data_IF_339141412271
#
_entry.id   IF_339141412271
#
_cell.length_a   1.000
_cell.length_b   1.000
_cell.length_c   1.000
_cell.angle_alpha   90.00
_cell.angle_beta   90.00
_cell.angle_gamma   90.00
#
_symmetry.space_group_name_H-M   'P 1'
#
loop_
_entity.id
_entity.type
_entity.pdbx_description
1 polymer ?
#
# COMPACT_ATOMS: atom_id res chain seq x y z
N UNK A 1 -13.68 34.72 -4.02
CA UNK A 1 -14.56 35.70 -2.93
C UNK A 1 -15.42 34.52 -2.13
N UNK A 2 -15.50 34.67 -1.37
CA UNK A 2 -16.04 34.01 -0.04
C UNK A 2 -17.79 33.45 -0.87
N UNK A 3 -17.95 32.23 -0.92
CA UNK A 3 -19.45 31.78 -1.63
C UNK A 3 -20.76 32.60 -1.03
N UNK A 4 -21.71 32.75 -1.51
CA UNK A 4 -22.99 33.55 -0.20
C UNK A 4 -23.82 32.79 0.58
N UNK A 5 -23.41 31.10 0.50
CA UNK A 5 -24.08 30.04 1.44
C UNK A 5 -23.05 30.07 2.59
N UNK A 6 -22.11 30.62 2.94
CA UNK A 6 -20.50 30.19 3.93
C UNK A 6 -21.21 31.77 4.51
N UNK A 7 -21.26 31.84 6.03
CA UNK A 7 -21.84 32.95 7.08
C UNK A 7 -19.84 33.39 7.03
N UNK A 8 -19.18 31.99 7.68
CA UNK A 8 -18.02 32.37 7.95
C UNK A 8 -17.10 31.73 7.37
N UNK A 9 -15.55 31.71 6.85
CA UNK A 9 -14.77 30.84 6.35
C UNK A 9 -13.44 31.94 5.48
N UNK A 10 -12.67 31.74 5.61
CA UNK A 10 -11.14 32.34 4.84
C UNK A 10 -10.20 31.64 4.19
N UNK A 11 -10.47 31.76 2.87
CA UNK A 11 -9.65 31.43 1.82
C UNK A 11 -8.19 30.57 2.63
N UNK A 12 -8.22 29.24 2.27
CA UNK A 12 -6.93 28.52 2.76
C UNK A 12 -5.43 29.47 2.09
N UNK A 13 -4.55 29.57 2.98
CA UNK A 13 -3.07 30.16 3.07
C UNK A 13 -2.27 29.27 3.43
N UNK A 14 -1.10 29.43 2.49
CA UNK A 14 -0.06 29.21 2.43
C UNK A 14 0.60 29.60 4.43
N UNK A 15 0.37 30.79 4.66
CA UNK A 15 1.08 30.84 5.90
C UNK A 15 -0.04 31.89 6.45
N UNK A 16 -1.00 31.09 6.80
CA UNK A 16 -2.27 31.07 7.88
C UNK A 16 -2.08 31.49 9.38
N UNK A 17 -2.70 33.33 9.68
CA UNK A 17 -2.80 33.57 11.31
C UNK A 17 -3.29 33.06 11.77
N UNK A 18 -2.89 31.91 12.52
CA UNK A 18 -3.34 31.28 13.91
C UNK A 18 -2.36 30.73 14.81
N UNK A 19 -2.82 30.43 15.67
CA UNK A 19 -2.39 30.91 17.31
C UNK A 19 -1.65 29.35 17.38
N UNK A 20 -0.32 29.38 17.58
CA UNK A 20 0.65 28.84 18.03
C UNK A 20 0.31 27.55 17.82
N UNK A 21 -0.32 27.29 19.10
CA UNK A 21 -1.00 25.75 19.54
C UNK A 21 -1.71 24.78 18.45
N UNK A 22 -2.86 25.69 17.07
CA UNK A 22 -3.53 25.26 16.46
C UNK A 22 -2.61 24.72 14.89
N UNK A 23 -2.17 23.23 15.75
CA UNK A 23 -1.28 22.36 14.84
C UNK A 23 -2.07 21.79 13.60
N UNK A 24 -3.67 21.66 14.23
CA UNK A 24 -4.17 20.85 13.17
C UNK A 24 -4.99 22.13 11.99
N UNK A 25 -5.45 23.20 11.87
CA UNK A 25 -5.75 24.12 11.34
C UNK A 25 -5.14 24.92 10.44
N UNK A 26 -3.05 25.01 11.03
CA UNK A 26 -2.41 25.63 10.09
C UNK A 26 -2.09 24.44 8.91
N UNK A 27 -1.63 22.71 9.96
CA UNK A 27 -1.50 21.88 8.52
C UNK A 27 -2.66 21.99 7.66
N UNK A 28 -3.59 21.96 8.07
CA UNK A 28 -4.94 22.15 7.07
C UNK A 28 -4.59 22.91 6.40
N UNK A 29 -4.78 24.64 6.60
CA UNK A 29 -4.91 25.67 5.55
C UNK A 29 -3.28 25.61 4.23
N UNK A 30 -2.60 24.91 4.92
CA UNK A 30 -1.25 24.74 4.12
C UNK A 30 -1.42 23.92 3.13
N UNK A 31 -1.75 22.60 3.72
CA UNK A 31 -2.35 21.60 2.47
C UNK A 31 -3.29 21.79 1.59
N UNK A 32 -4.61 22.81 2.15
CA UNK A 32 -5.38 22.98 1.16
C UNK A 32 -4.99 24.07 0.15
N UNK A 33 -4.41 25.42 0.95
CA UNK A 33 -3.61 26.40 0.01
C UNK A 33 -2.59 25.19 -1.32
N UNK A 34 -2.16 24.50 -0.58
CA UNK A 34 -0.96 23.70 -1.80
C UNK A 34 -1.77 23.04 -2.65
N UNK A 35 -2.83 22.19 -2.45
CA UNK A 35 -3.57 21.63 -3.45
C UNK A 35 -4.88 22.77 -4.52
N UNK A 36 -4.82 23.98 -4.11
CA UNK A 36 -5.65 24.72 -5.12
C UNK A 36 -4.19 25.38 -6.05
N UNK A 37 -3.19 25.33 -4.99
CA UNK A 37 -2.24 26.05 -5.90
C UNK A 37 -0.99 25.33 -6.95
N UNK A 38 -1.19 24.11 -6.45
CA UNK A 38 -0.55 23.09 -7.36
C UNK A 38 -1.51 22.05 -8.28
N UNK A 39 -1.38 22.23 -9.53
CA UNK A 39 -2.59 22.21 -10.04
C UNK A 39 -2.17 20.32 -10.16
N UNK A 40 -1.17 19.64 -10.25
CA UNK A 40 -1.06 18.39 -10.38
C UNK A 40 -1.27 17.46 -9.35
N UNK A 41 -1.24 18.32 -8.19
CA UNK A 41 -1.40 17.43 -6.76
C UNK A 41 -2.53 17.88 -6.40
N UNK A 42 -3.24 18.74 -7.02
CA UNK A 42 -5.10 18.72 -6.74
C UNK A 42 -5.48 17.85 -7.43
N UNK A 43 -5.27 17.48 -8.86
CA UNK A 43 -5.90 16.62 -9.85
C UNK A 43 -5.47 15.50 -9.35
N UNK A 44 -4.41 15.21 -8.81
CA UNK A 44 -3.56 13.53 -7.90
C UNK A 44 -4.77 13.02 -6.70
N UNK A 45 -4.80 14.23 -6.13
CA UNK A 45 -6.10 13.91 -4.85
C UNK A 45 -7.24 13.73 -5.09
N UNK A 46 -7.59 14.68 -5.99
CA UNK A 46 -9.08 14.79 -6.04
C UNK A 46 -9.46 13.39 -7.09
N UNK A 47 -8.56 13.06 -7.64
CA UNK A 47 -9.01 11.74 -8.54
C UNK A 47 -8.87 10.56 -7.53
N UNK A 48 -8.37 10.33 -6.39
CA UNK A 48 -8.28 9.32 -5.80
C UNK A 48 -9.71 9.10 -4.96
N UNK A 49 -10.32 10.29 -4.99
CA UNK A 49 -12.16 10.58 -4.51
C UNK A 49 -12.61 10.08 -5.31
N UNK A 50 -12.35 9.42 -6.91
CA UNK A 50 -13.41 9.52 -7.98
C UNK A 50 -13.70 11.06 -8.66
N UNK A 51 -13.01 11.69 -8.14
CA UNK A 51 -13.40 13.38 -8.97
C UNK A 51 -12.35 13.77 -10.05
N UNK A 52 -12.68 13.66 -11.40
CA UNK A 52 -11.71 13.84 -12.63
C UNK A 52 -11.57 15.34 -12.67
N UNK A 53 -10.67 16.03 -12.12
CA UNK A 53 -10.14 17.48 -12.58
C UNK A 53 -9.56 17.76 -14.04
N UNK A 54 -10.66 19.00 -14.73
CA UNK A 54 -10.03 18.76 -16.39
C UNK A 54 -8.97 20.36 -16.02
N UNK A 55 -8.73 20.32 -17.15
CA UNK A 55 -7.74 21.89 -17.45
C UNK A 55 -8.78 23.03 -17.27
N UNK A 56 -9.65 23.13 -17.18
CA UNK A 56 -10.60 24.16 -17.56
C UNK A 56 -11.39 24.12 -15.99
N UNK A 57 -11.05 23.07 -15.00
CA UNK A 57 -11.90 23.08 -13.62
C UNK A 57 -11.03 24.21 -12.74
N UNK A 58 -11.85 24.88 -11.81
CA UNK A 58 -11.34 25.80 -10.89
C UNK A 58 -11.09 25.19 -9.28
N UNK A 59 -10.40 24.81 -8.63
CA UNK A 59 -10.25 24.55 -7.39
C UNK A 59 -10.29 25.51 -6.72
N UNK A 60 -11.14 25.20 -5.43
CA UNK A 60 -10.57 26.74 -4.36
C UNK A 60 -11.05 25.74 -3.19
N UNK A 61 -10.45 26.42 -1.86
CA UNK A 61 -10.64 25.56 -0.45
C UNK A 61 -10.61 26.95 0.31
N UNK A 62 -11.39 26.95 1.67
CA UNK A 62 -11.53 27.79 2.69
C UNK A 62 -11.30 26.70 3.75
N UNK A 63 -10.89 27.50 4.87
CA UNK A 63 -10.92 27.10 6.54
C UNK A 63 -11.84 27.38 7.49
N UNK A 64 -12.21 26.78 8.34
CA UNK A 64 -12.92 27.59 9.70
C UNK A 64 -13.72 28.22 9.09
N UNK A 65 -14.64 27.10 8.24
CA UNK A 65 -15.98 27.49 7.75
C UNK A 65 -17.52 27.14 8.45
N UNK A 66 -18.31 28.43 8.72
CA UNK A 66 -19.69 28.10 9.12
C UNK A 66 -20.48 28.64 7.92
N UNK A 67 -21.58 27.78 7.92
CA UNK A 67 -23.02 27.71 6.26
C UNK A 67 -23.71 28.95 7.23
N UNK A 68 -24.37 29.63 6.02
CA UNK A 68 -25.09 30.58 6.69
C UNK A 68 -26.49 30.03 6.71
N UNK A 69 -26.91 29.94 7.95
CA UNK A 69 -28.62 29.65 8.64
C UNK A 69 -28.25 28.73 9.24
N UNK A 70 -26.55 28.29 9.25
CA UNK A 70 -26.85 26.74 10.22
C UNK A 70 -26.99 27.26 12.27
N UNK A 71 -28.07 27.07 12.69
CA UNK A 71 -28.03 27.23 14.61
C UNK A 71 -26.85 26.22 15.29
N UNK A 72 -26.23 25.26 14.54
CA UNK A 72 -25.10 24.36 15.24
C UNK A 72 -24.03 25.11 15.09
N UNK A 73 -24.07 25.81 14.15
CA UNK A 73 -22.33 26.59 14.18
C UNK A 73 -21.56 26.97 14.92
N UNK A 74 -21.72 26.33 15.93
CA UNK A 74 -20.56 26.55 17.55
C UNK A 74 -20.06 25.22 17.76
N UNK A 75 -20.95 23.94 17.10
CA UNK A 75 -20.11 22.62 17.70
C UNK A 75 -20.00 21.79 16.34
N UNK A 76 -20.46 22.23 15.19
CA UNK A 76 -20.03 21.92 13.69
C UNK A 76 -19.68 22.43 12.52
N UNK A 77 -18.29 22.67 13.02
CA UNK A 77 -17.30 23.73 12.13
C UNK A 77 -16.49 23.05 12.03
N UNK A 78 -16.50 22.29 10.62
CA UNK A 78 -15.56 21.59 9.62
C UNK A 78 -14.30 22.31 9.44
N UNK A 79 -12.85 21.32 9.63
CA UNK A 79 -11.65 22.34 9.65
C UNK A 79 -11.47 23.02 8.21
N UNK A 80 -12.25 22.47 7.38
CA UNK A 80 -12.63 23.19 5.61
C UNK A 80 -13.58 23.07 5.05
N UNK A 81 -13.84 23.87 3.91
CA UNK A 81 -14.09 23.24 2.29
C UNK A 81 -13.81 23.28 1.25
N UNK A 82 -13.68 22.39 0.39
CA UNK A 82 -12.93 21.93 -1.15
C UNK A 82 -14.44 22.24 -1.94
N UNK A 83 -13.89 23.31 -3.26
CA UNK A 83 -15.08 23.68 -3.66
C UNK A 83 -14.32 23.73 -5.25
N UNK A 84 -14.72 22.47 -6.67
CA UNK A 84 -14.24 22.46 -7.69
C UNK A 84 -15.36 22.82 -8.86
N UNK A 85 -15.19 23.78 -9.57
CA UNK A 85 -16.04 23.90 -10.32
C UNK A 85 -15.58 23.73 -12.12
N UNK A 86 -16.49 22.70 -12.65
CA UNK A 86 -16.20 22.57 -13.72
C UNK A 86 -17.51 23.17 -15.03
N UNK A 87 -17.23 24.35 -15.30
CA UNK A 87 -18.53 25.14 -16.21
C UNK A 87 -19.73 25.32 -15.64
N UNK A 88 -20.70 24.92 -15.23
CA UNK A 88 -21.70 25.15 -14.41
C UNK A 88 -22.06 24.30 -13.65
N UNK A 89 -21.19 23.54 -13.14
CA UNK A 89 -21.13 22.20 -12.31
C UNK A 89 -20.47 22.38 -10.88
N UNK A 90 -20.54 22.74 -9.70
CA UNK A 90 -19.69 22.69 -8.50
C UNK A 90 -20.33 21.36 -7.45
N UNK A 91 -18.94 20.63 -7.59
CA UNK A 91 -18.55 19.61 -6.66
C UNK A 91 -18.00 20.05 -5.58
N UNK A 92 -18.57 19.98 -3.98
CA UNK A 92 -18.07 20.19 -2.69
C UNK A 92 -17.90 19.02 -2.13
N UNK A 93 -16.82 19.08 -0.85
CA UNK A 93 -16.36 18.52 0.00
C UNK A 93 -16.35 19.12 1.22
N UNK A 94 -16.56 18.43 2.50
CA UNK A 94 -16.34 18.93 3.78
C UNK A 94 -14.74 18.49 4.03
N UNK A 95 -13.83 18.98 4.85
CA UNK A 95 -12.73 18.37 5.33
C UNK A 95 -12.48 18.42 6.78
N UNK A 96 -12.18 17.22 7.03
CA UNK A 96 -12.19 17.10 8.68
C UNK A 96 -10.50 16.56 9.21
N UNK A 97 -9.03 17.26 9.37
CA UNK A 97 -8.30 16.89 9.47
C UNK A 97 -7.86 16.45 11.19
N UNK A 98 -6.77 15.80 11.19
CA UNK A 98 -6.71 15.58 12.64
C UNK A 98 -4.69 15.03 12.41
N UNK A 99 -4.19 15.52 13.49
CA UNK A 99 -2.68 15.71 13.83
C UNK A 99 -2.40 14.88 14.99
N UNK A 100 -0.86 14.70 15.15
CA UNK A 100 -0.28 13.84 16.19
C UNK A 100 -0.60 12.60 16.80
N UNK A 101 -1.59 12.72 18.11
CA UNK A 101 -2.32 11.70 18.32
C UNK A 101 -3.64 11.80 18.33
N UNK A 102 -4.11 12.90 17.62
CA UNK A 102 -5.88 13.00 17.61
C UNK A 102 -6.05 11.76 16.91
N UNK A 103 -7.47 10.97 17.08
CA UNK A 103 -7.95 9.99 16.07
C UNK A 103 -9.38 10.73 15.75
N UNK A 104 -9.64 10.06 14.79
CA UNK A 104 -11.02 10.82 13.88
C UNK A 104 -12.39 10.00 14.72
N UNK A 105 -13.43 10.63 14.77
CA UNK A 105 -14.34 10.51 16.18
C UNK A 105 -15.62 10.06 15.35
N UNK A 106 -15.99 9.18 15.27
CA UNK A 106 -17.02 9.09 14.99
C UNK A 106 -18.69 9.39 14.46
N UNK A 107 -19.07 10.36 15.94
CA UNK A 107 -20.33 11.35 16.36
C UNK A 107 -19.65 12.35 15.12
N UNK A 108 -18.37 13.10 15.42
CA UNK A 108 -18.05 14.39 14.60
C UNK A 108 -18.08 13.94 13.02
N UNK A 109 -17.84 12.66 12.51
CA UNK A 109 -18.02 12.33 11.04
C UNK A 109 -19.45 12.42 10.67
N UNK A 110 -20.16 11.78 11.88
CA UNK A 110 -21.78 11.39 11.98
C UNK A 110 -22.50 12.78 11.16
N UNK A 111 -21.59 13.74 12.32
CA UNK A 111 -22.54 15.74 12.23
C UNK A 111 -22.07 15.96 10.97
N UNK A 112 -21.05 15.90 10.60
CA UNK A 112 -20.18 16.44 9.20
C UNK A 112 -21.19 15.44 8.01
N UNK A 113 -21.50 14.48 7.84
CA UNK A 113 -22.51 13.63 7.12
C UNK A 113 -23.68 14.32 7.17
N UNK A 114 -24.35 14.69 8.15
CA UNK A 114 -25.36 15.58 8.30
C UNK A 114 -25.77 17.22 7.72
N UNK A 115 -24.18 17.70 8.00
CA UNK A 115 -24.48 18.51 7.79
C UNK A 115 -24.36 18.95 6.35
N UNK A 116 -23.43 18.23 5.46
CA UNK A 116 -23.26 18.36 3.65
C UNK A 116 -24.80 17.72 3.53
N UNK A 117 -25.05 16.42 3.73
CA UNK A 117 -26.34 16.48 3.60
C UNK A 117 -27.66 17.60 3.76
N UNK A 118 -27.60 18.55 4.44
CA UNK A 118 -28.42 20.18 5.00
C UNK A 118 -27.49 20.54 3.63
N UNK A 119 -26.74 21.10 3.53
CA UNK A 119 -26.31 21.86 2.63
C UNK A 119 -25.74 21.79 1.22
N UNK A 120 -25.95 20.03 0.92
CA UNK A 120 -26.03 20.16 -0.54
C UNK A 120 -24.56 19.61 -0.96
N UNK A 121 -23.78 19.45 0.18
CA UNK A 121 -22.28 19.13 0.10
C UNK A 121 -21.75 17.74 -0.94
N UNK A 122 -21.69 17.55 -1.69
CA UNK A 122 -21.34 15.82 -2.06
C UNK A 122 -20.29 15.00 -1.13
N UNK A 123 -19.67 15.21 -0.25
CA UNK A 123 -19.34 14.33 0.38
C UNK A 123 -18.14 14.94 1.47
N UNK A 124 -17.78 13.79 2.34
CA UNK A 124 -16.60 14.43 3.47
C UNK A 124 -15.16 13.96 3.21
N UNK A 125 -14.18 14.54 3.49
CA UNK A 125 -12.76 13.63 3.28
C UNK A 125 -12.14 14.38 4.80
N UNK A 126 -11.55 13.29 4.90
CA UNK A 126 -11.43 12.57 6.79
C UNK A 126 -9.39 12.83 6.32
N UNK A 127 -8.62 13.48 7.20
CA UNK A 127 -7.16 13.30 6.48
C UNK A 127 -6.42 13.12 8.27
N UNK A 128 -5.74 12.29 8.48
CA UNK A 128 -4.98 11.76 9.77
C UNK A 128 -3.92 10.76 9.41
N UNK A 129 -3.21 10.42 10.64
CA UNK A 129 -1.94 9.84 10.34
C UNK A 129 -2.30 8.25 10.10
N UNK A 130 -4.34 7.96 10.76
CA UNK A 130 -4.68 6.61 10.03
C UNK A 130 -4.35 6.21 8.66
N UNK A 131 -4.55 4.88 8.45
CA UNK A 131 -3.98 4.16 7.08
C UNK A 131 -5.08 3.66 5.94
N UNK A 132 -5.61 3.83 5.27
CA UNK A 132 -6.52 2.91 4.90
C UNK A 132 -5.98 2.07 2.95
N UNK A 133 -6.31 1.05 2.55
CA UNK A 133 -5.97 0.77 1.50
C UNK A 133 -6.44 1.68 -0.03
N UNK A 134 -7.61 2.39 0.68
CA UNK A 134 -8.46 2.90 -0.81
C UNK A 134 -8.82 4.22 0.41
N UNK A 135 -9.22 5.51 -0.74
CA UNK A 135 -9.81 6.43 0.10
C UNK A 135 -11.10 6.20 0.83
N UNK A 136 -12.07 5.32 -0.12
CA UNK A 136 -13.31 4.88 0.45
C UNK A 136 -13.66 3.63 1.41
N UNK A 137 -12.30 3.17 1.60
CA UNK A 137 -12.30 2.17 2.62
C UNK A 137 -11.68 2.71 4.16
N UNK A 138 -12.52 3.36 4.91
CA UNK A 138 -11.98 4.53 5.94
C UNK A 138 -11.76 3.89 7.14
N UNK A 139 -11.09 4.32 8.09
CA UNK A 139 -10.65 3.83 9.06
C UNK A 139 -11.66 3.58 9.89
N UNK A 140 -12.51 4.43 10.37
CA UNK A 140 -13.85 4.20 11.35
C UNK A 140 -14.40 2.93 10.75
N UNK A 141 -14.76 1.87 11.57
CA UNK A 141 -15.91 0.52 11.17
C UNK A 141 -17.27 1.47 11.04
N UNK A 142 -17.95 2.43 11.79
CA UNK A 142 -18.75 3.36 11.84
C UNK A 142 -19.54 3.86 9.97
N UNK A 143 -18.54 4.25 9.71
CA UNK A 143 -18.44 4.76 8.47
C UNK A 143 -18.61 4.10 7.40
N UNK A 144 -18.12 2.36 7.32
CA UNK A 144 -17.66 1.46 6.34
C UNK A 144 -19.10 0.80 6.25
N UNK A 145 -19.47 0.75 7.71
CA UNK A 145 -21.35 -0.27 7.63
C UNK A 145 -22.33 1.04 7.31
N UNK A 146 -22.65 2.12 7.07
CA UNK A 146 -23.23 3.28 7.35
C UNK A 146 -23.71 3.10 5.98
N UNK A 147 -25.23 3.18 5.87
CA UNK A 147 -25.86 3.42 4.33
C UNK A 147 -25.85 5.05 3.85
N UNK A 148 -25.33 5.77 4.46
CA UNK A 148 -25.93 7.01 4.07
C UNK A 148 -25.46 7.32 2.86
N UNK A 149 -25.85 8.44 2.01
CA UNK A 149 -25.97 8.77 0.10
C UNK A 149 -24.72 9.83 0.63
N UNK A 150 -24.09 10.19 1.41
CA UNK A 150 -22.89 11.12 1.66
C UNK A 150 -21.60 10.40 1.92
N UNK A 151 -21.22 10.07 0.71
CA UNK A 151 -19.75 9.51 0.84
C UNK A 151 -18.73 10.05 2.02
N UNK A 152 -17.78 9.25 2.47
CA UNK A 152 -16.59 9.62 3.53
C UNK A 152 -15.56 9.20 2.99
N UNK A 153 -14.81 9.77 2.73
CA UNK A 153 -13.20 9.39 1.96
C UNK A 153 -12.14 9.53 3.06
N UNK A 154 -11.13 8.68 2.99
CA UNK A 154 -10.05 9.01 3.61
C UNK A 154 -8.36 9.19 3.40
N UNK A 155 -7.94 10.21 3.57
CA UNK A 155 -6.55 10.50 3.18
C UNK A 155 -5.62 10.28 4.49
N UNK A 156 -4.27 9.28 4.26
CA UNK A 156 -3.25 9.38 5.48
C UNK A 156 -2.72 10.77 5.05
N UNK A 157 -2.21 11.58 6.22
CA UNK A 157 -0.74 12.79 5.31
C UNK A 157 0.48 11.73 4.36
N UNK A 158 0.48 10.82 5.45
CA UNK A 158 1.66 10.06 4.34
C UNK A 158 1.55 10.08 2.89
N UNK A 159 0.10 9.17 2.46
CA UNK A 159 -0.62 9.31 1.41
C UNK A 159 -0.47 11.09 0.53
N UNK A 160 -0.88 11.87 1.31
CA UNK A 160 -0.67 13.34 0.25
C UNK A 160 1.28 12.94 0.00
N UNK A 161 1.64 13.15 1.09
CA UNK A 161 3.35 13.66 1.43
C UNK A 161 3.89 12.50 -0.03
N UNK A 162 3.71 11.19 0.32
CA UNK A 162 3.87 9.96 -1.22
C UNK A 162 3.48 10.86 -2.86
N UNK A 163 2.18 11.08 -2.45
CA UNK A 163 1.84 11.65 -3.65
C UNK A 163 2.79 12.86 -4.24
N UNK A 164 2.94 13.45 -3.52
CA UNK A 164 4.02 15.00 -3.44
C UNK A 164 5.16 14.81 -3.96
N UNK A 165 5.74 13.51 -2.87
CA UNK A 165 7.14 12.66 -3.71
C UNK A 165 7.13 12.33 -5.30
N UNK A 166 6.08 11.69 -5.37
CA UNK A 166 5.75 10.92 -6.65
C UNK A 166 6.00 11.92 -7.79
N UNK A 167 5.45 13.26 -7.89
CA UNK A 167 4.96 14.29 -8.74
C UNK A 167 6.59 14.92 -8.79
N UNK A 168 7.32 15.07 -7.91
CA UNK A 168 8.79 15.71 -7.73
C UNK A 168 9.48 15.07 -8.48
N UNK A 169 9.31 13.41 -7.88
CA UNK A 169 10.24 12.30 -8.86
C UNK A 169 10.38 11.82 -10.07
N UNK A 170 8.90 12.05 -10.73
CA UNK A 170 8.65 11.84 -12.18
C UNK A 170 8.70 13.42 -13.31
N UNK A 171 8.56 14.12 -12.12
CA UNK A 171 9.19 15.46 -13.26
C UNK A 171 7.69 15.69 -14.03
N UNK A 172 6.42 15.42 -13.41
CA UNK A 172 5.36 15.63 -13.67
C UNK A 172 4.59 17.36 -13.49
N UNK A 173 5.43 18.28 -12.82
CA UNK A 173 5.25 19.67 -12.52
C UNK A 173 6.21 20.48 -13.18
N UNK A 174 5.41 20.67 -14.48
CA UNK A 174 6.31 21.88 -15.21
C UNK A 174 6.44 23.41 -15.00
N UNK A 175 5.49 23.87 -14.51
CA UNK A 175 6.01 24.78 -13.28
C UNK A 175 6.66 25.38 -12.26
N UNK A 176 8.14 25.73 -12.37
CA UNK A 176 8.63 26.08 -11.73
C UNK A 176 8.77 26.29 -10.38
N UNK A 177 7.41 27.53 -9.84
CA UNK A 177 7.01 28.58 -8.97
C UNK A 177 5.87 27.13 -8.16
N UNK A 178 5.29 26.21 -9.04
CA UNK A 178 4.56 25.17 -8.28
C UNK A 178 5.34 23.69 -7.70
N UNK A 179 6.30 23.81 -8.60
CA UNK A 179 7.69 22.57 -8.03
C UNK A 179 8.05 23.18 -6.70
N UNK A 180 8.44 24.54 -6.64
CA UNK A 180 9.15 25.06 -5.44
C UNK A 180 7.73 24.96 -3.87
N UNK A 181 6.93 25.25 -4.34
CA UNK A 181 5.67 25.39 -3.60
C UNK A 181 5.86 23.79 -2.91
N UNK A 182 5.42 23.05 -3.86
CA UNK A 182 5.68 21.31 -3.63
C UNK A 182 7.06 20.97 -2.90
N UNK A 183 8.25 20.80 -3.13
CA UNK A 183 9.14 20.83 -2.29
C UNK A 183 9.15 21.69 -0.93
N UNK A 184 8.45 22.57 -1.14
CA UNK A 184 7.96 23.13 0.85
C UNK A 184 7.43 22.18 1.08
N UNK A 185 5.92 22.17 0.62
CA UNK A 185 4.88 21.29 1.23
C UNK A 185 5.85 20.31 1.82
N UNK A 186 6.43 19.50 0.97
CA UNK A 186 7.03 17.88 1.28
C UNK A 186 7.70 18.74 2.74
N UNK A 187 8.83 19.29 2.62
CA UNK A 187 9.91 19.75 3.96
C UNK A 187 8.83 20.24 4.96
N UNK A 188 7.60 21.12 4.82
CA UNK A 188 6.73 21.19 5.76
C UNK A 188 5.99 20.24 6.33
N UNK A 189 4.93 18.86 5.65
CA UNK A 189 5.15 17.83 6.26
C UNK A 189 6.07 16.84 6.84
N UNK A 190 7.10 16.70 6.61
CA UNK A 190 7.97 15.50 6.69
C UNK A 190 8.84 16.02 8.59
N UNK A 191 8.43 17.92 8.68
CA UNK A 191 8.59 18.42 9.83
C UNK A 191 8.00 17.95 11.06
N UNK A 192 8.83 17.53 12.56
CA UNK A 192 7.97 16.94 13.63
C UNK A 192 7.03 17.49 13.96
N UNK A 193 6.98 19.00 14.33
CA UNK A 193 6.23 19.90 14.73
C UNK A 193 4.62 19.99 14.29
N UNK A 194 5.01 18.84 12.89
CA UNK A 194 3.38 18.91 12.18
C UNK A 194 2.83 18.23 13.07
N UNK A 195 3.31 17.10 13.51
CA UNK A 195 2.95 15.67 13.92
C UNK A 195 2.16 14.88 12.89
N UNK A 196 2.89 15.04 11.67
CA UNK A 196 2.37 14.04 10.34
C UNK A 196 3.09 13.14 10.81
N UNK A 197 2.86 11.78 10.87
CA UNK A 197 3.81 10.55 11.09
C UNK A 197 3.77 9.33 10.24
N UNK A 198 4.31 8.32 10.31
CA UNK A 198 4.11 7.22 9.47
C UNK A 198 3.23 6.00 10.93
N UNK A 199 2.89 4.67 10.37
CA UNK A 199 2.88 4.18 11.50
C UNK A 199 3.53 3.30 12.22
N UNK A 200 3.54 3.86 13.48
CA UNK A 200 4.57 3.79 14.93
C UNK A 200 4.82 2.87 15.53
N UNK A 201 3.16 2.15 15.52
CA UNK A 201 3.58 1.29 16.88
C UNK A 201 2.45 -0.03 16.41
N UNK A 202 2.26 -0.88 16.54
CA UNK A 202 0.60 -1.92 17.10
C UNK A 202 0.06 -1.16 18.34
N UNK A 203 -1.07 -2.05 18.38
CA UNK A 203 -1.65 -1.92 19.67
C UNK A 203 -0.88 -2.75 20.84
N UNK A 204 -1.91 -2.11 22.06
CA UNK A 204 -1.39 -2.95 23.04
C UNK A 204 -1.97 -4.70 23.13
N UNK A 205 -3.05 -4.80 22.29
CA UNK A 205 -3.63 -6.10 21.99
C UNK A 205 -2.32 -6.92 21.61
N UNK A 206 -1.60 -6.79 20.97
CA UNK A 206 -0.40 -7.11 20.00
C UNK A 206 0.74 -7.63 21.63
N UNK A 207 0.52 -7.63 22.03
CA UNK A 207 1.09 -8.13 23.11
C UNK A 207 0.49 -8.69 24.08
N UNK A 208 -1.12 -8.82 24.15
CA UNK A 208 -2.13 -9.84 24.65
C UNK A 208 -1.72 -11.04 23.96
N UNK A 209 -2.26 -11.00 22.57
CA UNK A 209 -2.00 -12.05 21.21
C UNK A 209 -1.00 -12.73 21.17
N UNK A 210 0.61 -11.82 21.76
CA UNK A 210 1.87 -12.91 21.88
C UNK A 210 2.07 -13.72 22.65
N UNK A 211 1.21 -13.13 24.01
CA UNK A 211 1.55 -13.84 25.43
C UNK A 211 0.64 -15.14 24.82
N UNK A 212 -0.36 -15.10 24.61
CA UNK A 212 -1.34 -16.28 24.50
C UNK A 212 -1.10 -16.92 23.13
N UNK A 213 -0.46 -16.97 21.90
CA UNK A 213 0.16 -17.73 21.39
C UNK A 213 1.67 -18.11 21.67
N UNK A 214 2.32 -17.44 22.67
CA UNK A 214 3.71 -18.05 23.03
C UNK A 214 3.33 -18.77 24.10
N UNK A 215 2.18 -19.48 24.93
CA UNK A 215 1.81 -19.91 25.99
C UNK A 215 1.10 -21.47 24.79
N UNK A 216 1.08 -21.30 23.80
CA UNK A 216 0.50 -22.50 22.59
C UNK A 216 -1.35 -22.29 22.80
N UNK A 217 -1.66 -21.59 23.00
CA UNK A 217 -3.13 -21.20 23.29
C UNK A 217 -3.60 -21.44 21.79
N UNK A 218 -5.06 -21.55 21.71
CA UNK A 218 -5.90 -21.17 20.35
C UNK A 218 -6.55 -19.73 20.41
N UNK A 219 -6.58 -18.58 19.72
CA UNK A 219 -6.94 -18.00 19.33
C UNK A 219 -8.51 -17.99 19.58
N UNK A 220 -8.68 -16.84 20.16
CA UNK A 220 -10.32 -17.50 20.57
C UNK A 220 -11.58 -17.17 18.88
N UNK A 221 -12.75 -17.70 18.74
CA UNK A 221 -13.18 -17.38 17.55
C UNK A 221 -13.69 -15.81 17.87
N UNK A 222 -14.01 -14.83 18.68
CA UNK A 222 -14.23 -14.05 18.80
C UNK A 222 -13.45 -13.02 19.78
N UNK A 223 -11.86 -13.09 19.32
CA UNK A 223 -10.74 -12.11 20.02
C UNK A 223 -11.09 -10.81 19.42
N UNK A 224 -11.06 -9.83 20.17
CA UNK A 224 -11.41 -8.42 19.89
C UNK A 224 -9.90 -7.86 19.55
N UNK A 225 -8.66 -8.83 20.37
CA UNK A 225 -7.24 -8.20 19.98
C UNK A 225 -6.71 -8.39 19.03
N UNK A 226 -7.05 -9.92 18.71
CA UNK A 226 -6.61 -10.58 17.19
C UNK A 226 -7.45 -9.70 15.87
N UNK A 227 -8.52 -9.40 16.33
CA UNK A 227 -9.30 -8.17 14.95
C UNK A 227 -8.23 -7.01 15.10
N UNK A 228 -8.25 -6.04 16.75
CA UNK A 228 -7.50 -5.37 16.60
C UNK A 228 -6.14 -4.83 15.81
N UNK A 229 -5.22 -6.45 16.31
CA UNK A 229 -3.95 -6.25 15.86
C UNK A 229 -3.98 -6.82 14.03
N UNK A 230 -4.66 -7.24 13.31
CA UNK A 230 -5.48 -6.97 11.77
C UNK A 230 -5.56 -5.88 11.34
N UNK A 231 -6.49 -4.95 12.12
CA UNK A 231 -6.50 -3.88 11.75
C UNK A 231 -5.28 -2.91 11.43
N UNK A 232 -4.73 -3.30 12.60
CA UNK A 232 -3.28 -2.43 12.16
C UNK A 232 -2.11 -2.48 11.59
N UNK A 233 -1.84 -4.22 11.59
CA UNK A 233 -1.23 -4.73 10.72
C UNK A 233 -2.16 -4.07 9.13
N UNK A 234 -2.93 -3.86 8.68
CA UNK A 234 -3.37 -3.46 7.20
C UNK A 234 -3.27 -2.02 7.51
N UNK A 235 -2.90 -1.52 8.24
CA UNK A 235 -2.19 -0.18 8.21
C UNK A 235 -0.71 -0.16 8.32
N UNK A 236 0.01 -0.96 8.88
CA UNK A 236 1.12 -1.09 8.97
C UNK A 236 1.61 -1.20 7.32
N UNK A 237 0.49 -2.83 6.54
CA UNK A 237 1.30 -2.88 5.23
C UNK A 237 0.85 -1.71 4.08
N UNK A 238 0.07 -1.11 4.53
CA UNK A 238 -0.59 0.25 3.67
C UNK A 238 0.77 1.39 4.09
N UNK A 239 1.39 1.39 4.92
CA UNK A 239 2.22 2.33 5.24
C UNK A 239 3.60 1.71 4.22
N UNK A 240 4.03 0.57 4.82
CA UNK A 240 5.05 0.27 3.69
C UNK A 240 5.03 0.13 2.43
N UNK A 241 3.81 -0.07 2.25
CA UNK A 241 3.56 0.43 0.62
C UNK A 241 3.76 1.79 0.06
N UNK A 242 3.48 3.08 0.84
CA UNK A 242 4.36 4.09 0.54
C UNK A 242 5.26 4.16 0.78
N UNK A 243 6.17 3.74 1.93
CA UNK A 243 7.57 3.85 2.14
C UNK A 243 8.28 3.11 0.87
N UNK A 244 7.78 1.92 0.30
CA UNK A 244 8.43 1.72 -0.60
C UNK A 244 8.65 2.59 -2.07
N UNK A 245 6.87 3.23 -2.16
CA UNK A 245 6.62 3.39 -3.36
C UNK A 245 7.55 5.51 -2.85
N UNK A 246 8.24 5.79 -2.13
CA UNK A 246 9.09 7.38 -1.58
C UNK A 246 10.50 6.28 -2.29
N UNK A 247 10.75 5.03 -1.33
CA UNK A 247 12.42 4.68 -2.11
C UNK A 247 12.76 4.27 -3.39
N UNK A 248 11.64 3.89 -4.11
CA UNK A 248 11.83 3.19 -5.59
C UNK A 248 11.09 4.13 -6.65
N UNK A 249 10.63 5.53 -6.49
CA UNK A 249 10.14 6.58 -6.71
C UNK A 249 8.68 5.87 -8.10
N UNK A 250 8.36 4.64 -7.77
CA UNK A 250 7.23 4.22 -8.34
C UNK A 250 5.97 3.65 -7.16
N UNK A 251 4.92 3.68 -7.80
CA UNK A 251 3.83 3.71 -7.78
C UNK A 251 3.40 1.83 -6.58
N UNK A 252 4.08 1.64 -5.35
CA UNK A 252 3.95 0.50 -4.98
C UNK A 252 2.32 0.11 -4.40
N UNK A 253 1.71 -0.70 -4.59
CA UNK A 253 0.36 -1.17 -4.16
C UNK A 253 0.44 -2.28 -3.32
N UNK A 254 -0.60 -2.48 -2.26
CA UNK A 254 -1.11 -3.77 -1.57
C UNK A 254 -1.42 -4.34 -3.08
N UNK A 255 -1.29 -5.74 -2.80
CA UNK A 255 -1.81 -6.88 -4.20
C UNK A 255 -2.69 -7.93 -3.14
N UNK A 256 -3.82 -7.12 -3.44
CA UNK A 256 -5.39 -7.54 -2.75
C UNK A 256 -6.18 -8.23 -3.71
N UNK A 257 -7.21 -9.17 -3.57
CA UNK A 257 -7.88 -9.62 -4.01
C UNK A 257 -9.26 -8.73 -4.55
N UNK A 258 -9.66 -8.86 -5.28
CA UNK A 258 -10.60 -7.59 -5.57
C UNK A 258 -11.66 -7.66 -4.78
N UNK A 259 -12.43 -8.83 -4.29
CA UNK A 259 -13.56 -8.98 -3.21
C UNK A 259 -13.05 -8.61 -1.97
N UNK A 260 -11.64 -8.38 -1.54
CA UNK A 260 -11.02 -7.79 -0.19
C UNK A 260 -10.87 -6.01 -0.60
N UNK A 261 -10.40 -5.51 -1.89
CA UNK A 261 -10.45 -4.17 -1.87
C UNK A 261 -12.06 -3.51 -2.07
N UNK A 262 -13.14 -4.24 -2.26
CA UNK A 262 -14.06 -3.63 -2.73
C UNK A 262 -15.39 -3.83 -1.28
N UNK A 263 -14.81 -4.99 -0.06
CA UNK A 263 -15.18 -5.21 1.13
C UNK A 263 -14.10 -5.77 1.97
N UNK A 264 -13.45 -4.57 2.92
CA UNK A 264 -12.82 -4.49 3.86
C UNK A 264 -12.95 -5.19 5.23
N UNK A 265 -14.11 -5.34 5.21
CA UNK A 265 -14.80 -6.30 6.67
C UNK A 265 -14.57 -7.97 6.15
N UNK A 266 -14.99 -8.03 4.99
CA UNK A 266 -14.88 -9.63 4.60
C UNK A 266 -12.91 -10.04 4.46
N UNK A 267 -12.10 -8.86 4.15
CA UNK A 267 -10.69 -9.56 4.31
C UNK A 267 -10.81 -9.55 5.63
N UNK A 268 -10.95 -8.87 6.52
CA UNK A 268 -10.80 -8.33 7.92
C UNK A 268 -11.35 -10.13 8.53
N UNK A 269 -12.53 -10.70 7.68
CA UNK A 269 -12.87 -11.93 8.43
C UNK A 269 -12.56 -13.18 8.14
N UNK A 270 -11.80 -12.77 6.94
CA UNK A 270 -10.82 -13.98 6.03
C UNK A 270 -9.95 -13.85 6.53
N UNK A 271 -8.78 -12.75 6.65
CA UNK A 271 -7.20 -12.65 7.25
C UNK A 271 -7.27 -12.99 8.60
N UNK A 272 -8.64 -12.81 9.42
CA UNK A 272 -8.51 -13.63 11.18
C UNK A 272 -8.64 -15.24 11.13
N UNK A 273 -9.62 -15.80 9.96
CA UNK A 273 -9.53 -16.91 10.34
C UNK A 273 -8.34 -17.73 9.90
N UNK A 274 -7.58 -17.06 9.19
CA UNK A 274 -6.22 -17.48 8.78
C UNK A 274 -5.17 -17.33 9.61
N UNK A 275 -5.14 -16.04 10.19
CA UNK A 275 -4.42 -16.08 11.53
C UNK A 275 -4.44 -16.84 12.40
N UNK A 276 -6.08 -17.45 12.88
CA UNK A 276 -6.32 -18.04 13.74
C UNK A 276 -5.84 -19.93 13.75
N UNK A 277 -5.50 -19.88 12.23
CA UNK A 277 -4.90 -21.21 11.88
C UNK A 277 -3.37 -21.01 11.87
N UNK A 278 -2.86 -20.40 11.20
CA UNK A 278 -1.44 -20.50 10.98
C UNK A 278 -0.36 -19.55 12.06
N UNK A 279 -1.72 -18.85 12.65
CA UNK A 279 -0.23 -17.81 13.78
C UNK A 279 0.41 -17.00 13.00
N UNK A 280 0.29 -16.42 11.73
CA UNK A 280 0.97 -15.81 11.10
C UNK A 280 0.04 -14.48 10.56
N UNK A 281 0.43 -13.11 10.85
CA UNK A 281 0.23 -12.43 9.79
C UNK A 281 0.91 -11.82 8.39
N UNK A 282 0.43 -11.76 6.95
CA UNK A 282 0.34 -12.10 5.73
C UNK A 282 0.37 -10.61 4.80
N UNK A 283 1.34 -10.01 3.88
CA UNK A 283 0.58 -9.03 3.02
C UNK A 283 1.73 -9.14 2.13
N UNK A 284 1.48 -8.35 0.77
CA UNK A 284 1.73 -8.80 -0.71
C UNK A 284 1.72 -7.39 -1.30
N UNK A 285 2.80 -7.39 -1.63
CA UNK A 285 3.05 -5.56 -2.18
C UNK A 285 3.21 -5.94 -3.61
N UNK A 286 3.25 -5.58 -4.52
CA UNK A 286 3.19 -4.80 -5.86
C UNK A 286 4.28 -4.21 -6.24
N UNK A 287 5.52 -4.20 -6.62
CA UNK A 287 6.11 -3.07 -7.45
C UNK A 287 6.38 -2.98 -8.65
N UNK A 288 5.85 -1.78 -8.84
CA UNK A 288 5.81 -1.56 -10.68
C UNK A 288 7.09 -2.80 -11.37
N UNK A 289 7.07 -3.61 -12.18
CA UNK A 289 8.51 -4.14 -13.06
C UNK A 289 9.01 -4.58 -12.64
N UNK A 290 8.82 -5.40 -11.04
CA UNK A 290 9.98 -6.22 -9.97
C UNK A 290 9.31 -7.78 -10.57
N UNK A 291 10.27 -8.60 -10.55
CA UNK A 291 10.22 -9.60 -11.18
C UNK A 291 8.54 -10.72 -10.00
N UNK A 292 8.81 -10.60 -9.11
CA UNK A 292 7.58 -11.17 -8.87
C UNK A 292 7.17 -10.13 -7.69
N UNK A 293 6.19 -10.02 -6.92
CA UNK A 293 5.17 -9.25 -6.14
C UNK A 293 6.27 -9.65 -4.52
N UNK A 294 6.58 -8.59 -3.40
CA UNK A 294 7.19 -9.00 -2.47
C UNK A 294 6.33 -9.56 -1.39
N UNK A 295 6.75 -10.79 -0.52
CA UNK A 295 5.58 -11.23 -0.02
C UNK A 295 6.13 -11.05 1.47
N UNK A 296 5.23 -10.78 2.18
CA UNK A 296 5.85 -10.08 3.93
C UNK A 296 5.21 -10.93 4.94
N UNK A 297 5.54 -11.56 5.86
CA UNK A 297 5.13 -12.63 6.95
C UNK A 297 5.96 -12.19 8.08
N UNK A 298 4.70 -12.17 9.15
CA UNK A 298 5.03 -11.90 10.95
C UNK A 298 4.59 -13.24 11.33
N UNK A 299 5.84 -14.31 11.68
CA UNK A 299 5.07 -15.46 12.50
C UNK A 299 4.73 -15.15 14.02
N UNK A 300 3.95 -15.38 14.68
CA UNK A 300 3.77 -15.00 16.11
C UNK A 300 4.80 -16.05 16.75
N UNK A 301 4.40 -17.27 16.28
CA UNK A 301 4.94 -18.58 16.88
C UNK A 301 6.47 -18.51 17.03
N UNK A 302 6.82 -18.61 15.99
CA UNK A 302 8.50 -18.38 15.72
C UNK A 302 9.57 -17.31 15.90
N UNK A 303 8.68 -15.91 16.22
CA UNK A 303 9.19 -14.45 16.27
C UNK A 303 9.77 -14.54 15.24
N UNK A 304 9.51 -14.20 13.85
CA UNK A 304 9.84 -14.18 12.78
C UNK A 304 9.63 -13.16 11.82
N UNK A 305 9.99 -12.53 11.15
CA UNK A 305 9.48 -11.52 10.26
C UNK A 305 10.37 -11.95 8.79
N UNK A 306 9.47 -12.47 8.03
CA UNK A 306 10.31 -13.12 6.51
C UNK A 306 9.68 -12.25 5.61
N UNK A 307 10.11 -11.48 4.65
CA UNK A 307 10.37 -10.71 3.27
C UNK A 307 10.35 -12.34 2.39
N UNK A 308 9.68 -12.25 1.10
CA UNK A 308 10.10 -13.69 -0.03
C UNK A 308 9.60 -13.12 -1.06
N UNK A 309 10.46 -13.28 -2.00
CA UNK A 309 10.16 -13.19 -3.57
C UNK A 309 10.11 -14.72 -4.38
N UNK A 310 9.35 -14.98 -5.41
CA UNK A 310 9.12 -16.17 -5.55
C UNK A 310 9.66 -15.92 -7.31
N UNK A 311 10.75 -16.76 -7.75
CA UNK A 311 11.09 -16.51 -9.55
C UNK A 311 10.66 -18.24 -9.66
N UNK A 312 9.94 -18.49 -11.04
CA UNK A 312 10.01 -19.61 -11.95
C UNK A 312 11.42 -19.84 -12.23
N UNK A 313 11.68 -20.68 -12.22
CA UNK A 313 13.07 -21.41 -12.69
C UNK A 313 12.66 -21.39 -14.21
N UNK A 314 14.27 -21.11 -14.76
CA UNK A 314 14.51 -21.40 -16.37
C UNK A 314 14.25 -22.54 -16.96
N UNK A 315 13.33 -22.59 -17.69
CA UNK A 315 12.52 -23.71 -18.58
C UNK A 315 13.40 -24.08 -19.93
N UNK A 316 14.35 -23.59 -20.30
CA UNK A 316 15.57 -23.89 -21.28
C UNK A 316 16.73 -24.51 -20.68
N UNK A 317 16.89 -24.87 -19.33
CA UNK A 317 18.09 -24.84 -18.65
C UNK A 317 17.52 -26.47 -17.98
N UNK A 318 17.90 -27.65 -18.38
CA UNK A 318 17.96 -29.27 -18.33
C UNK A 318 18.24 -29.84 -16.99
N UNK A 319 19.11 -28.91 -16.44
CA UNK A 319 19.31 -29.48 -14.99
C UNK A 319 19.01 -28.31 -13.58
N UNK A 320 18.92 -28.75 -12.76
CA UNK A 320 18.74 -28.47 -11.33
C UNK A 320 19.70 -27.34 -11.01
N UNK A 321 20.64 -27.98 -11.02
CA UNK A 321 22.26 -27.10 -10.84
C UNK A 321 22.25 -26.09 -11.87
N UNK A 322 22.06 -26.39 -13.10
CA UNK A 322 22.07 -25.04 -13.86
C UNK A 322 20.56 -23.81 -13.80
N UNK A 323 19.51 -24.25 -13.36
CA UNK A 323 18.50 -23.17 -12.54
C UNK A 323 19.13 -22.55 -11.56
N UNK A 324 19.71 -23.35 -10.71
CA UNK A 324 20.40 -22.72 -9.20
C UNK A 324 21.25 -21.71 -9.77
N UNK A 325 22.31 -22.22 -10.57
CA UNK A 325 23.62 -21.43 -11.38
C UNK A 325 22.76 -20.13 -11.83
N UNK A 326 21.43 -19.79 -12.43
CA UNK A 326 21.14 -19.02 -13.49
C UNK A 326 20.42 -18.18 -12.13
N UNK A 327 19.92 -18.60 -10.87
CA UNK A 327 19.94 -17.57 -9.51
C UNK A 327 20.78 -17.17 -9.16
N UNK A 328 21.95 -17.62 -9.17
CA UNK A 328 22.72 -17.39 -7.98
C UNK A 328 23.67 -16.47 -8.52
N UNK A 329 23.74 -16.07 -10.09
CA UNK A 329 24.35 -14.98 -10.75
C UNK A 329 23.21 -13.59 -10.30
N UNK A 330 21.91 -13.72 -10.31
CA UNK A 330 21.23 -13.13 -9.89
C UNK A 330 21.43 -12.14 -8.69
N UNK A 331 21.91 -12.97 -7.96
CA UNK A 331 22.02 -12.75 -6.36
C UNK A 331 23.76 -11.94 -5.92
N UNK A 332 24.81 -12.44 -6.84
CA UNK A 332 25.80 -11.88 -6.81
C UNK A 332 26.60 -10.99 -5.67
N UNK A 333 25.83 -9.93 -5.70
CA UNK A 333 26.15 -8.64 -5.15
C UNK A 333 25.36 -9.35 -3.71
N UNK A 334 24.64 -9.77 -3.05
CA UNK A 334 23.69 -10.00 -2.39
C UNK A 334 24.47 -9.89 -0.84
N UNK A 335 24.85 -9.34 0.04
CA UNK A 335 25.97 -9.37 1.05
C UNK A 335 25.11 -9.61 2.45
N UNK A 336 23.54 -9.97 2.44
CA UNK A 336 23.01 -10.10 3.72
C UNK A 336 23.03 -11.71 3.76
N UNK A 337 23.38 -12.00 5.53
CA UNK A 337 23.55 -13.27 5.76
C UNK A 337 22.62 -14.01 6.14
N UNK A 338 21.56 -13.76 6.40
CA UNK A 338 20.13 -14.27 6.54
C UNK A 338 18.94 -14.45 5.15
N UNK A 339 20.18 -14.57 4.01
CA UNK A 339 19.00 -14.93 2.99
C UNK A 339 19.20 -16.97 2.56
N UNK A 340 18.09 -17.50 2.47
CA UNK A 340 17.67 -18.07 1.66
C UNK A 340 17.11 -18.81 0.75
N UNK A 341 17.03 -19.80 -0.08
CA UNK A 341 16.48 -20.21 -1.10
C UNK A 341 15.81 -21.00 -0.92
N UNK A 342 14.53 -21.37 -1.54
CA UNK A 342 13.35 -22.56 -1.24
C UNK A 342 13.49 -22.76 -2.44
N UNK A 343 13.49 -24.10 -2.93
CA UNK A 343 13.53 -25.11 -4.05
C UNK A 343 11.80 -25.25 -4.38
N UNK A 344 11.43 -25.37 -4.93
CA UNK A 344 9.95 -25.73 -5.57
C UNK A 344 10.20 -27.03 -6.01
N UNK A 345 9.35 -28.13 -5.91
CA UNK A 345 9.61 -29.15 -6.76
C UNK A 345 8.50 -29.41 -7.35
N UNK A 346 8.81 -30.81 -8.28
CA UNK A 346 7.65 -31.14 -9.51
C UNK A 346 6.57 -32.18 -8.30
N UNK A 347 4.67 -31.84 -8.29
CA UNK A 347 3.76 -32.67 -7.61
C UNK A 347 4.47 -32.72 -6.23
N UNK A 348 4.17 -33.58 -5.78
CA UNK A 348 3.93 -33.16 -4.09
C UNK A 348 5.10 -33.47 -3.31
N UNK A 349 6.24 -33.80 -4.08
CA UNK A 349 7.35 -33.14 -3.37
C UNK A 349 7.90 -32.26 -2.46
N UNK A 350 8.64 -32.64 -1.60
CA UNK A 350 8.23 -31.11 -0.33
C UNK A 350 9.01 -30.41 -0.77
N UNK A 351 9.16 -29.30 -0.57
CA UNK A 351 10.24 -27.99 -0.47
C UNK A 351 11.61 -28.29 0.19
N UNK A 352 13.05 -28.18 -0.59
CA UNK A 352 14.04 -28.09 0.18
C UNK A 352 15.01 -26.73 0.55
N UNK A 353 14.66 -25.96 1.66
CA UNK A 353 15.90 -24.96 1.91
C UNK A 353 17.06 -24.91 2.62
N UNK A 354 17.74 -23.44 1.76
CA UNK A 354 19.70 -23.99 1.59
C UNK A 354 19.44 -22.16 1.98
N UNK A 355 20.79 -22.13 3.16
CA UNK A 355 21.60 -20.59 3.18
C UNK A 355 22.17 -20.39 1.70
N UNK A 356 22.13 -18.96 0.88
CA UNK A 356 22.55 -18.56 -0.32
C UNK A 356 24.04 -19.13 -0.26
N UNK A 357 24.61 -19.09 0.73
CA UNK A 357 26.01 -19.11 0.95
C UNK A 357 26.42 -20.62 0.83
N UNK A 358 25.85 -21.39 1.21
CA UNK A 358 25.82 -22.85 0.55
C UNK A 358 25.81 -23.42 -0.41
N UNK A 359 24.56 -22.51 -1.33
CA UNK A 359 24.72 -22.48 -2.43
C UNK A 359 25.30 -22.34 -3.59
N UNK A 360 25.85 -21.46 -2.90
CA UNK A 360 27.71 -20.47 -3.83
C UNK A 360 28.67 -20.77 -3.48
N UNK A 361 28.49 -21.60 -2.96
CA UNK A 361 30.09 -22.83 -2.21
C UNK A 361 29.82 -24.15 -3.64
N UNK A 362 28.71 -24.86 -2.96
CA UNK A 362 28.63 -26.00 -4.32
C UNK A 362 26.72 -26.08 -4.89
N UNK A 363 26.89 -25.49 -5.62
CA UNK A 363 25.15 -25.41 -5.94
C UNK A 363 24.85 -26.71 -6.46
N UNK A 364 25.78 -27.90 -6.49
CA UNK A 364 25.41 -28.96 -6.72
C UNK A 364 24.75 -29.95 -5.52
N UNK A 365 24.64 -29.27 -4.34
CA UNK A 365 23.83 -29.51 -3.15
C UNK A 365 22.45 -29.88 -3.41
N UNK A 366 21.81 -28.79 -4.12
CA UNK A 366 20.67 -28.37 -4.90
C UNK A 366 20.06 -29.99 -5.10
N UNK A 367 20.59 -30.49 -5.53
CA UNK A 367 20.50 -32.06 -6.18
C UNK A 367 19.91 -33.32 -5.65
N UNK A 368 20.89 -33.20 -4.49
CA UNK A 368 20.78 -34.08 -2.96
C UNK A 368 19.81 -34.63 -2.91
N UNK A 369 18.89 -35.93 -2.49
CA UNK A 369 17.73 -36.24 -2.58
C UNK A 369 16.72 -35.97 -3.10
N UNK A 370 17.18 -35.42 -4.70
CA UNK A 370 15.81 -34.79 -5.94
C UNK A 370 16.62 -35.38 -7.22
N UNK A 371 17.50 -36.47 -7.49
CA UNK A 371 17.97 -36.25 -8.36
C UNK A 371 16.63 -37.22 -9.42
N UNK A 372 17.22 -36.95 -10.33
CA UNK A 372 16.45 -36.86 -11.85
C UNK A 372 14.97 -35.68 -11.88
N UNK A 373 14.94 -34.81 -10.42
CA UNK A 373 13.94 -33.43 -10.79
C UNK A 373 14.81 -32.66 -10.86
N UNK A 374 13.58 -31.56 -11.45
CA UNK A 374 14.13 -30.46 -12.07
C UNK A 374 13.19 -29.27 -11.21
N UNK A 375 14.06 -28.25 -10.26
CA UNK A 375 13.40 -27.53 -9.64
C UNK A 375 12.64 -26.32 -10.65
N UNK A 376 11.29 -25.98 -10.49
CA UNK A 376 10.30 -25.68 -11.09
C UNK A 376 10.13 -24.12 -10.39
N UNK A 377 10.87 -23.62 -9.08
CA UNK A 377 11.32 -22.34 -9.23
C UNK A 377 11.67 -22.07 -7.49
N UNK A 378 11.92 -20.83 -7.34
CA UNK A 378 12.62 -20.57 -6.17
C UNK A 378 11.59 -19.25 -5.37
N UNK A 379 11.88 -19.93 -3.67
CA UNK A 379 11.59 -18.50 -3.21
C UNK A 379 12.49 -18.34 -2.58
N UNK A 380 13.00 -16.77 -2.73
CA UNK A 380 13.95 -15.94 -2.37
C UNK A 380 13.49 -15.48 -1.21
N UNK A 381 14.48 -15.81 0.32
CA UNK A 381 13.84 -15.21 1.27
C UNK A 381 14.73 -14.49 2.14
N UNK A 382 14.51 -13.45 3.22
CA UNK A 382 15.01 -12.89 4.06
C UNK A 382 14.39 -13.40 5.14
N UNK A 383 14.58 -14.01 6.05
CA UNK A 383 13.86 -14.94 7.46
C UNK A 383 14.47 -14.46 8.74
N UNK A 384 14.15 -13.41 9.25
CA UNK A 384 15.01 -12.89 10.55
C UNK A 384 14.16 -13.69 11.69
N UNK A 385 15.22 -13.81 12.76
CA UNK A 385 14.25 -14.05 14.31
C UNK A 385 15.06 -13.11 15.38
N UNK A 386 13.50 -12.04 15.67
CA UNK A 386 13.73 -11.26 16.16
C UNK A 386 13.56 -11.34 17.63
N UNK A 387 13.76 -12.06 17.94
CA UNK A 387 12.95 -12.39 19.59
C UNK A 387 12.13 -11.48 20.03
N UNK A 388 12.54 -11.03 21.57
CA UNK A 388 11.84 -10.28 22.53
C UNK A 388 11.07 -9.12 21.53
N UNK A 389 12.27 -8.78 20.81
CA UNK A 389 11.79 -6.87 19.96
C UNK A 389 10.53 -7.45 19.20
N UNK A 390 10.42 -8.58 18.93
CA UNK A 390 8.66 -8.81 18.38
C UNK A 390 7.36 -8.58 18.96
N UNK A 391 7.65 -8.61 20.48
CA UNK A 391 6.43 -8.46 20.97
C UNK A 391 5.97 -7.16 21.38
N UNK A 392 6.85 -6.36 21.31
CA UNK A 392 7.11 -4.93 21.24
C UNK A 392 6.33 -4.06 20.44
N UNK A 393 5.84 -3.24 20.45
CA UNK A 393 4.66 -2.24 19.35
C UNK A 393 5.64 -1.38 18.83
N UNK A 394 6.05 -0.76 19.13
CA UNK A 394 7.29 0.25 18.50
C UNK A 394 8.07 -0.17 17.72
N UNK A 395 8.92 -1.74 18.63
CA UNK A 395 10.15 -2.34 17.55
C UNK A 395 10.25 -2.95 16.71
N UNK A 396 8.61 -3.83 16.63
CA UNK A 396 8.17 -4.75 16.09
C UNK A 396 7.95 -3.70 14.66
N UNK A 397 7.42 -2.74 14.59
CA UNK A 397 7.24 -1.69 13.28
C UNK A 397 8.95 -1.11 12.91
N UNK A 398 9.42 -1.13 13.78
CA UNK A 398 10.35 -0.52 12.80
C UNK A 398 11.58 -1.62 12.51
N UNK A 399 10.83 -3.00 13.01
CA UNK A 399 11.71 -3.70 12.15
C UNK A 399 11.24 -4.01 10.87
N UNK A 400 9.81 -3.82 10.82
CA UNK A 400 9.47 -4.04 9.43
C UNK A 400 9.60 -3.46 8.17
N UNK A 401 9.56 -1.64 9.02
CA UNK A 401 10.20 -0.73 8.27
C UNK A 401 11.73 -0.71 7.57
N UNK A 402 12.80 -1.44 8.51
CA UNK A 402 13.75 -1.90 7.81
C UNK A 402 14.20 -2.80 6.90
N UNK A 403 13.93 -3.93 7.27
CA UNK A 403 13.68 -5.34 6.84
C UNK A 403 13.07 -5.35 5.58
N UNK A 404 11.87 -4.89 5.67
CA UNK A 404 11.48 -5.01 3.90
C UNK A 404 12.03 -3.76 3.04
N UNK A 405 12.17 -2.70 3.25
CA UNK A 405 13.53 -2.46 1.86
C UNK A 405 14.65 -3.03 1.90
N UNK A 406 14.81 -3.21 2.87
CA UNK A 406 16.62 -3.77 2.75
C UNK A 406 16.22 -5.07 2.05
N UNK A 407 15.87 -5.61 1.99
CA UNK A 407 15.32 -7.07 1.26
C UNK A 407 15.20 -6.46 0.11
N UNK A 408 14.23 -5.85 -0.27
CA UNK A 408 13.66 -5.07 -1.92
C UNK A 408 15.18 -4.65 -1.84
N UNK A 409 15.99 -4.05 -1.63
CA UNK A 409 16.89 -3.40 -2.36
C UNK A 409 18.28 -4.35 -2.32
N UNK A 410 18.62 -5.08 -1.53
CA UNK A 410 19.63 -6.45 -1.72
C UNK A 410 18.98 -7.40 -2.84
N UNK A 411 18.21 -7.63 -2.62
CA UNK A 411 17.52 -9.02 -3.55
C UNK A 411 16.45 -8.12 -4.36
N UNK A 412 15.26 -7.68 -4.22
CA UNK A 412 14.29 -7.54 -5.12
C UNK A 412 14.57 -6.81 -6.53
N UNK A 413 15.04 -5.97 -6.12
CA UNK A 413 15.72 -5.09 -7.25
C UNK A 413 16.27 -5.72 -7.84
N UNK A 414 17.09 -6.65 -8.03
CA UNK A 414 18.08 -7.43 -8.96
C UNK A 414 17.63 -8.68 -9.53
N UNK A 415 15.86 -9.00 -8.96
CA UNK A 415 15.89 -10.00 -9.07
C UNK A 415 14.97 -9.62 -10.98
N UNK A 416 15.13 -10.65 -11.85
CA UNK A 416 14.72 -10.66 -13.29
C UNK A 416 14.08 -11.87 -12.91
N UNK A 417 12.86 -11.80 -13.75
CA UNK A 417 11.78 -13.13 -14.13
C UNK A 417 12.22 -13.56 -15.30
N UNK A 418 12.75 -15.33 -15.88
CA UNK A 418 12.94 -15.41 -16.89
C UNK A 418 11.43 -15.53 -17.85
N UNK A 419 11.97 -15.20 -19.03
CA UNK A 419 11.20 -15.32 -20.27
C UNK A 419 11.15 -16.17 -21.19
N UNK A 420 10.37 -16.52 -21.66
CA UNK A 420 10.50 -17.85 -22.70
C UNK A 420 11.27 -16.86 -23.85
N UNK A 421 11.96 -17.23 -25.06
CA UNK A 421 12.57 -16.24 -25.90
C UNK A 421 11.98 -16.72 -27.05
N UNK A 422 11.49 -15.60 -28.16
CA UNK A 422 10.67 -15.46 -29.13
C UNK A 422 10.80 -17.05 -30.04
N UNK A 423 10.18 -17.52 -30.57
CA UNK A 423 10.52 -18.88 -31.88
C UNK A 423 11.27 -17.69 -32.40
N UNK A 424 12.42 -18.43 -33.06
CA UNK A 424 12.90 -18.33 -34.23
C UNK A 424 13.19 -19.12 -35.50
N UNK A 425 12.77 -18.47 -36.49
CA UNK A 425 12.43 -18.96 -37.70
C UNK A 425 13.61 -20.22 -38.14
N UNK A 426 13.36 -21.04 -38.29
CA UNK A 426 14.72 -22.23 -38.74
C UNK A 426 14.90 -22.01 -39.97
N UNK A 427 16.48 -21.81 -40.13
CA UNK A 427 16.98 -22.03 -41.28
C UNK A 427 16.57 -22.86 -42.29
N UNK A 428 15.74 -22.92 -43.62
CA UNK A 428 15.39 -23.34 -44.44
C UNK A 428 16.68 -25.22 -44.24
N UNK A 429 15.48 -26.23 -44.19
CA UNK A 429 16.89 -27.31 -44.40
C UNK A 429 16.11 -27.45 -45.62
N UNK A 430 16.71 -27.49 -47.05
CA UNK A 430 16.45 -28.18 -47.86
C UNK A 430 15.79 -29.54 -47.91
N UNK A 431 14.73 -29.96 -47.86
CA UNK A 431 14.03 -31.38 -47.89
C UNK A 431 13.34 -31.54 -46.39
N UNK A 432 12.84 -31.24 -45.90
CA UNK A 432 11.66 -31.25 -44.86
C UNK A 432 10.37 -30.34 -45.08
N UNK A 433 9.58 -30.91 -46.04
CA UNK A 433 8.00 -30.36 -45.82
C UNK A 433 7.16 -31.36 -44.99
N UNK A 434 7.58 -30.94 -43.79
CA UNK A 434 6.37 -31.17 -42.79
C UNK A 434 6.46 -30.23 -41.30
N UNK A 435 4.82 -29.62 -42.19
CA UNK A 435 4.47 -28.68 -41.34
C UNK A 435 2.99 -29.75 -41.06
N UNK A 436 3.10 -30.59 -39.36
CA UNK A 436 2.04 -31.31 -38.60
C UNK A 436 1.07 -30.55 -39.21
N UNK A 437 0.15 -31.33 -39.89
CA UNK A 437 -1.10 -30.97 -40.17
C UNK A 437 -2.24 -30.60 -38.41
N UNK A 438 -1.69 -31.88 -37.53
CA UNK A 438 -2.17 -31.74 -36.33
C UNK A 438 -1.94 -30.40 -35.54
N UNK A 439 -0.98 -29.47 -35.68
CA UNK A 439 -1.09 -28.43 -34.98
C UNK A 439 -1.90 -27.04 -35.46
N UNK A 440 -2.42 -27.20 -36.98
CA UNK A 440 -3.32 -26.31 -37.53
C UNK A 440 -4.64 -26.70 -36.99
N UNK A 441 -4.82 -27.99 -36.64
CA UNK A 441 -6.24 -28.56 -36.51
C UNK A 441 -6.71 -27.97 -35.05
N UNK A 442 -5.45 -28.28 -33.86
CA UNK A 442 -5.74 -27.89 -32.69
C UNK A 442 -5.95 -26.29 -32.22
N UNK A 443 -5.15 -25.41 -33.15
CA UNK A 443 -5.50 -24.01 -33.31
C UNK A 443 -6.71 -23.74 -33.94
N UNK A 444 -7.63 -24.45 -34.59
CA UNK A 444 -8.87 -24.55 -34.77
C UNK A 444 -9.77 -24.69 -34.27
N UNK A 445 -9.77 -25.27 -33.75
CA UNK A 445 -10.36 -26.11 -32.03
C UNK A 445 -10.13 -25.40 -31.01
N UNK A 446 -9.47 -24.72 -30.43
CA UNK A 446 -9.61 -23.68 -29.57
C UNK A 446 -10.07 -22.38 -30.05
N UNK A 447 -9.76 -21.65 -31.07
CA UNK A 447 -10.27 -20.69 -32.09
C UNK A 447 -12.09 -20.81 -31.93
N UNK A 448 -12.76 -22.12 -32.05
CA UNK A 448 -14.16 -22.19 -31.94
C UNK A 448 -14.37 -22.40 -30.33
N UNK A 449 -13.70 -22.58 -29.58
CA UNK A 449 -14.38 -22.79 -28.22
C UNK A 449 -14.69 -21.12 -27.68
N UNK A 450 -13.79 -20.37 -28.28
CA UNK A 450 -13.27 -18.83 -27.71
C UNK A 450 -14.34 -17.86 -28.39
N UNK A 451 -16.23 -18.63 -29.43
CA UNK A 451 -16.81 -17.90 -29.67
C UNK A 451 -18.32 -17.88 -28.81
#
# INVERSE_FOLDING_TARGET
>A
MKPDYLSQGEAARLFPVLATTSKEGRTTAVVLSCLTSIHELGRSLLKSVNLRVGKTSSVEAFTEIVFAGDKTASKDRPDGLLIVRTGKREWRALIETKVGSNLLDDDQVDRYRNLAKLHGVDCVITVSNQFTSRPENHPLQSVRKSRSRIPVYHWSWMFILTTADLLISNDEIADPDQLYLLNELKRFLTHESTGIKGFDRMPPEWTELNKLVSASEAIPAKSEAALAVLEAWHQETRDLSLILTRKTEALVREKLPRKHLDDPNLRLKEEFASLRETKRLGAVLNVPDAASPVEIYANLMTRTISVEMFLRAPEDKKSTKARVNWLLRQLKTVSTPDIHIRLMWPGSSESTLYPLEELREDAAISETGKEGMQVLGFHILLSRRVGAKFTQQTNFIALLEQIVPEFYQEVGQNLVAWRKSAPKIKPNREGSTDVSVDALEEEAEEMALDN
#
